data_IF_583723828528
#
_entry.id   IF_583723828528
#
_cell.length_a   1.000
_cell.length_b   1.000
_cell.length_c   1.000
_cell.angle_alpha   90.00
_cell.angle_beta   90.00
_cell.angle_gamma   90.00
#
_symmetry.space_group_name_H-M   'P 1'
#
loop_
_entity.id
_entity.type
_entity.pdbx_description
1 polymer ?
#
# COMPACT_ATOMS: atom_id res chain seq x y z
N UNK A 1 -72.23 -3.89 -7.05
CA UNK A 1 -72.49 -2.74 -7.53
C UNK A 1 -73.13 -1.74 -6.32
N UNK A 2 -72.22 -0.20 -6.68
CA UNK A 2 -71.92 0.33 -7.34
C UNK A 2 -70.49 0.96 -7.15
N UNK A 3 -69.35 1.34 -7.84
CA UNK A 3 -69.47 2.41 -9.16
C UNK A 3 -69.37 3.51 -8.29
N UNK A 4 -67.87 4.58 -8.83
CA UNK A 4 -67.53 5.80 -8.84
C UNK A 4 -66.52 6.16 -7.63
N UNK A 5 -65.54 6.61 -8.30
CA UNK A 5 -64.63 7.20 -9.74
C UNK A 5 -63.63 7.59 -9.06
N UNK A 6 -62.84 7.47 -9.94
CA UNK A 6 -60.98 7.96 -10.14
C UNK A 6 -61.14 9.91 -10.52
N UNK A 7 -60.65 10.71 -9.97
CA UNK A 7 -60.56 12.18 -10.07
C UNK A 7 -58.71 12.29 -9.37
N UNK A 8 -57.66 12.04 -9.75
CA UNK A 8 -57.24 12.96 -10.63
C UNK A 8 -56.81 14.93 -9.85
N UNK A 9 -55.50 14.98 -9.65
CA UNK A 9 -55.12 15.79 -9.35
C UNK A 9 -54.38 16.00 -7.78
N UNK A 10 -52.89 16.80 -7.43
CA UNK A 10 -51.94 17.40 -7.91
C UNK A 10 -50.36 16.83 -8.14
N UNK A 11 -49.84 16.74 -8.64
CA UNK A 11 -48.42 16.45 -8.45
C UNK A 11 -47.57 17.68 -9.16
N UNK A 12 -46.40 18.34 -8.37
CA UNK A 12 -45.76 19.17 -8.35
C UNK A 12 -46.18 20.59 -7.99
N UNK A 13 -45.18 20.55 -6.54
CA UNK A 13 -44.71 21.84 -6.21
C UNK A 13 -43.47 21.28 -6.11
N UNK A 14 -42.33 22.15 -6.76
CA UNK A 14 -41.06 22.15 -6.86
C UNK A 14 -40.65 23.36 -5.47
N UNK A 15 -39.93 22.58 -4.72
CA UNK A 15 -38.96 23.34 -4.12
C UNK A 15 -37.33 22.81 -4.38
N UNK A 16 -36.88 24.07 -5.29
CA UNK A 16 -35.47 24.25 -4.89
C UNK A 16 -34.52 25.00 -4.03
N UNK A 17 -34.33 23.36 -3.47
CA UNK A 17 -33.30 23.90 -2.56
C UNK A 17 -31.60 23.62 -2.55
N UNK A 18 -31.47 24.61 -3.56
CA UNK A 18 -29.76 24.35 -3.56
C UNK A 18 -29.28 24.76 -2.05
N UNK A 19 -28.53 23.97 -1.76
CA UNK A 19 -27.56 23.85 -0.64
C UNK A 19 -26.06 22.94 -1.11
N UNK A 20 -25.47 23.33 -2.13
CA UNK A 20 -24.20 22.94 -2.23
C UNK A 20 -23.21 23.50 -1.05
N UNK A 21 -22.92 22.53 -0.18
CA UNK A 21 -21.90 22.34 0.95
C UNK A 21 -20.85 21.54 0.03
N UNK A 22 -20.10 21.97 -0.78
CA UNK A 22 -18.72 21.72 -1.27
C UNK A 22 -18.10 21.52 -0.12
N UNK A 23 -18.07 20.23 0.52
CA UNK A 23 -17.23 19.91 1.48
C UNK A 23 -15.93 19.31 0.24
N UNK A 24 -15.39 20.32 -0.07
CA UNK A 24 -14.13 20.02 -0.35
C UNK A 24 -12.92 19.53 0.56
N UNK A 25 -13.85 18.05 0.78
CA UNK A 25 -12.38 17.19 1.70
C UNK A 25 -11.64 16.63 0.22
N UNK A 26 -10.05 17.27 0.82
CA UNK A 26 -9.11 16.96 -0.43
C UNK A 26 -9.06 15.52 -0.37
N UNK A 27 -8.85 14.54 -1.65
CA UNK A 27 -9.04 13.57 -1.90
C UNK A 27 -7.90 13.10 -0.83
N UNK A 28 -8.58 12.05 -0.52
CA UNK A 28 -7.61 11.30 0.23
C UNK A 28 -6.37 10.69 -0.52
N UNK A 29 -5.28 11.32 -0.35
CA UNK A 29 -4.44 10.59 -1.61
C UNK A 29 -4.51 9.26 -1.86
N UNK A 30 -4.63 8.31 -2.85
CA UNK A 30 -4.50 6.98 -2.68
C UNK A 30 -3.40 6.62 -3.71
N UNK A 31 -2.42 6.44 -2.55
CA UNK A 31 -0.86 6.20 -2.96
C UNK A 31 -0.15 7.74 -2.64
N UNK A 32 0.06 7.65 -1.17
CA UNK A 32 2.23 7.53 -1.62
C UNK A 32 2.33 6.81 -2.37
N UNK A 33 2.47 7.37 -3.39
CA UNK A 33 3.97 7.14 -4.79
C UNK A 33 5.17 6.61 -3.87
N UNK A 34 5.42 5.94 -3.01
CA UNK A 34 6.35 5.32 -2.44
C UNK A 34 7.74 5.43 -3.21
N UNK A 35 8.11 6.77 -3.10
CA UNK A 35 9.54 6.96 -4.11
C UNK A 35 10.48 5.68 -4.20
N UNK A 36 10.74 4.94 -4.99
CA UNK A 36 11.71 3.72 -5.01
C UNK A 36 12.76 4.05 -4.34
N UNK A 37 13.57 3.91 -3.30
CA UNK A 37 14.22 3.87 -2.55
C UNK A 37 15.38 3.05 -2.81
N UNK A 38 16.19 3.64 -3.40
CA UNK A 38 18.05 3.34 -3.47
C UNK A 38 18.50 3.42 -2.08
N UNK A 39 19.56 2.21 -1.70
CA UNK A 39 20.48 2.34 -0.80
C UNK A 39 19.42 1.99 0.64
N UNK A 40 19.02 1.46 0.82
CA UNK A 40 18.21 1.58 2.18
C UNK A 40 18.94 0.17 3.02
N UNK A 41 18.80 0.15 3.80
CA UNK A 41 19.18 -1.43 4.93
C UNK A 41 17.73 -1.37 5.67
N UNK A 42 17.27 -3.22 5.34
CA UNK A 42 16.21 -4.04 5.90
C UNK A 42 16.83 -4.24 7.10
N UNK A 43 16.54 -4.53 8.32
CA UNK A 43 17.41 -5.64 9.22
C UNK A 43 15.76 -6.33 9.43
N UNK A 44 15.73 -7.59 9.40
CA UNK A 44 14.45 -8.38 9.24
C UNK A 44 14.93 -9.49 10.82
N UNK A 45 13.73 -9.81 11.04
CA UNK A 45 14.23 -10.74 12.53
C UNK A 45 14.33 -12.27 11.86
N UNK A 46 13.82 -12.47 10.23
CA UNK A 46 13.96 -13.68 9.77
C UNK A 46 14.19 -13.55 8.11
N UNK A 47 15.23 -14.45 7.47
CA UNK A 47 15.30 -14.13 5.95
C UNK A 47 15.39 -15.65 5.57
N UNK A 48 14.83 -15.80 4.94
CA UNK A 48 14.52 -17.17 3.35
C UNK A 48 15.75 -16.59 2.45
N UNK A 49 16.41 -17.05 2.29
CA UNK A 49 17.34 -16.74 1.12
C UNK A 49 17.76 -18.57 0.19
N UNK A 50 16.71 -18.33 -0.87
CA UNK A 50 16.52 -18.85 -2.10
C UNK A 50 16.61 -18.36 -3.15
N UNK A 51 18.61 -17.58 -3.24
CA UNK A 51 19.24 -17.26 -4.09
C UNK A 51 18.23 -17.36 -6.07
N UNK A 52 18.28 -16.59 -6.79
CA UNK A 52 18.70 -14.89 -6.57
C UNK A 52 17.61 -13.84 -5.57
N UNK A 53 16.35 -14.73 -5.12
CA UNK A 53 15.89 -14.28 -4.36
C UNK A 53 15.98 -14.02 -3.01
N UNK A 54 15.75 -13.07 -2.02
CA UNK A 54 15.82 -13.18 -0.44
C UNK A 54 14.29 -12.93 -0.08
N UNK A 55 13.71 -13.39 0.81
CA UNK A 55 12.59 -13.01 1.61
C UNK A 55 12.93 -12.63 2.67
N UNK A 56 12.37 -11.41 3.35
CA UNK A 56 12.92 -11.28 4.91
C UNK A 56 11.29 -10.66 5.75
N UNK A 57 10.79 -11.45 6.48
CA UNK A 57 10.25 -11.03 7.60
C UNK A 57 10.27 -10.19 8.62
N UNK A 58 9.15 -9.57 9.36
CA UNK A 58 9.25 -8.49 10.29
C UNK A 58 10.70 -7.55 10.34
N UNK A 59 11.05 -6.74 9.17
CA UNK A 59 11.53 -6.19 8.52
C UNK A 59 11.65 -4.31 9.16
N UNK A 60 12.44 -3.98 9.90
CA UNK A 60 12.84 -2.24 9.93
C UNK A 60 14.14 -1.85 8.97
N UNK A 61 13.72 -0.81 8.59
CA UNK A 61 12.01 0.47 9.34
C UNK A 61 11.07 -0.36 8.24
N UNK A 62 10.20 -0.34 9.30
CA UNK A 62 8.69 -0.39 8.87
C UNK A 62 7.90 0.45 7.24
N UNK A 63 8.55 0.32 6.51
CA UNK A 63 8.26 0.84 4.66
C UNK A 63 7.80 0.20 4.24
N UNK A 64 6.70 0.66 3.53
CA UNK A 64 5.78 0.26 2.53
C UNK A 64 6.28 0.54 0.56
N UNK A 65 6.53 -0.21 -0.07
CA UNK A 65 6.83 0.30 -1.54
C UNK A 65 7.70 0.01 -2.19
N UNK A 66 8.36 -0.04 -3.22
CA UNK A 66 9.18 -0.59 -4.25
C UNK A 66 10.51 0.20 -4.28
N UNK A 67 11.61 -0.92 -3.95
CA UNK A 67 13.34 -0.92 -3.24
C UNK A 67 14.14 -1.27 -4.54
N UNK A 68 15.15 -0.12 -4.65
CA UNK A 68 16.16 -0.34 -5.03
C UNK A 68 17.71 -0.37 -4.60
N UNK A 69 18.47 -1.05 -5.20
CA UNK A 69 20.01 -1.34 -4.51
C UNK A 69 19.72 -1.12 -3.07
N UNK A 70 19.41 -1.89 -2.05
CA UNK A 70 18.89 -2.02 -1.04
C UNK A 70 19.84 -3.29 -0.41
N UNK A 71 19.95 -3.61 1.15
CA UNK A 71 21.06 -4.52 1.53
C UNK A 71 19.43 -4.79 2.71
N UNK A 72 19.39 -6.52 2.56
CA UNK A 72 18.48 -6.98 4.06
C UNK A 72 19.54 -7.98 4.70
N UNK A 73 19.07 -7.44 6.17
CA UNK A 73 20.26 -7.92 7.05
C UNK A 73 19.39 -8.92 8.14
N UNK A 74 19.82 -10.48 8.23
CA UNK A 74 19.41 -11.40 9.14
C UNK A 74 19.45 -11.31 10.72
N UNK A 75 18.60 -10.87 10.95
CA UNK A 75 18.94 -10.62 12.62
C UNK A 75 19.17 -11.65 13.11
N UNK A 76 19.24 -12.94 13.18
CA UNK A 76 19.52 -14.44 13.77
C UNK A 76 21.09 -14.81 13.68
N UNK A 77 21.45 -14.38 12.02
CA UNK A 77 22.78 -14.96 11.96
C UNK A 77 23.85 -13.97 11.26
N UNK A 78 22.92 -12.42 11.32
CA UNK A 78 23.67 -11.23 10.85
C UNK A 78 24.28 -11.42 9.04
N UNK A 79 23.55 -11.90 8.53
CA UNK A 79 23.81 -12.48 7.59
C UNK A 79 23.10 -11.24 6.70
N UNK A 80 23.75 -10.92 5.57
CA UNK A 80 23.77 -8.87 4.93
C UNK A 80 23.42 -10.12 3.24
N UNK A 81 22.37 -9.39 3.06
CA UNK A 81 22.31 -9.66 1.16
C UNK A 81 21.89 -8.19 0.39
N UNK A 82 22.74 -8.30 -0.11
CA UNK A 82 22.56 -6.96 -1.64
C UNK A 82 21.31 -7.44 -2.40
N UNK A 83 20.19 -6.92 -2.42
CA UNK A 83 19.58 -6.70 -3.83
C UNK A 83 19.39 -5.93 -4.49
N UNK A 84 19.05 -5.77 -5.89
CA UNK A 84 18.87 -4.94 -6.84
C UNK A 84 18.18 -3.89 -6.85
N UNK A 85 16.68 -4.75 -6.72
CA UNK A 85 15.51 -4.55 -6.60
C UNK A 85 14.25 -5.30 -5.75
N UNK A 86 13.32 -4.92 -5.37
CA UNK A 86 12.32 -5.36 -4.49
C UNK A 86 10.96 -4.69 -4.09
N UNK A 87 10.45 -5.19 -3.17
CA UNK A 87 9.13 -4.62 -2.71
C UNK A 87 8.83 -4.86 -1.24
N UNK A 88 9.05 -4.01 -0.37
CA UNK A 88 8.57 -3.57 1.10
C UNK A 88 7.17 -3.54 1.33
N UNK A 89 6.81 -4.33 2.73
CA UNK A 89 5.08 -4.09 2.87
C UNK A 89 4.93 -3.75 4.08
N UNK A 90 5.88 -2.52 4.58
CA UNK A 90 5.76 -1.93 5.96
C UNK A 90 6.68 -2.63 7.05
N UNK A 91 6.38 -3.18 8.19
CA UNK A 91 7.11 -4.11 8.80
C UNK A 91 7.27 -5.01 8.74
N UNK A 92 5.94 -5.67 7.63
CA UNK A 92 5.72 -7.40 7.64
C UNK A 92 6.40 -8.01 7.44
N UNK A 93 6.73 -7.45 5.69
CA UNK A 93 8.03 -7.96 4.78
C UNK A 93 8.83 -7.46 4.11
N UNK A 94 9.86 -7.91 3.17
CA UNK A 94 10.46 -7.48 2.30
C UNK A 94 10.99 -8.26 1.55
N UNK A 95 10.54 -8.37 -0.18
CA UNK A 95 11.21 -8.97 -0.86
C UNK A 95 11.83 -8.61 -2.34
N UNK A 96 12.87 -9.42 -1.91
CA UNK A 96 14.12 -8.73 -2.78
C UNK A 96 14.85 -9.63 -3.89
N UNK A 97 15.13 -9.23 -4.82
CA UNK A 97 15.32 -9.67 -6.43
C UNK A 97 16.42 -9.61 -6.57
N UNK A 98 17.48 -10.48 -7.23
CA UNK A 98 19.18 -10.42 -8.07
C UNK A 98 19.85 -9.66 -6.71
N UNK A 99 19.88 -11.01 -5.78
CA UNK A 99 20.29 -10.52 -4.78
C UNK A 99 21.71 -11.53 -4.37
N UNK A 100 22.37 -10.67 -3.76
CA UNK A 100 23.98 -11.49 -3.72
C UNK A 100 24.49 -11.35 -2.14
N UNK A 101 25.04 -12.48 -1.66
CA UNK A 101 25.65 -12.39 -0.14
C UNK A 101 26.39 -11.19 -0.41
N UNK A 102 26.44 -10.34 0.77
CA UNK A 102 27.49 -9.36 1.30
C UNK A 102 28.36 -10.29 2.24
N UNK A 103 29.92 -10.36 2.21
CA UNK A 103 30.53 -10.53 3.50
C UNK A 103 30.78 -9.69 4.22
N UNK A 104 30.42 -9.41 5.21
CA UNK A 104 30.33 -8.65 6.38
C UNK A 104 32.16 -8.26 6.70
#
# INVERSE_FOLDING_TARGET
MPCRTVALSTVLAAALGAAALLLTTPPADPGRASAERAGEMLVCEQVESRYPQVFGRNCDPAQGGPLSDFTVIDRRNDNTYHCRTGWAEGSLWADGQNCRPRQG
#
